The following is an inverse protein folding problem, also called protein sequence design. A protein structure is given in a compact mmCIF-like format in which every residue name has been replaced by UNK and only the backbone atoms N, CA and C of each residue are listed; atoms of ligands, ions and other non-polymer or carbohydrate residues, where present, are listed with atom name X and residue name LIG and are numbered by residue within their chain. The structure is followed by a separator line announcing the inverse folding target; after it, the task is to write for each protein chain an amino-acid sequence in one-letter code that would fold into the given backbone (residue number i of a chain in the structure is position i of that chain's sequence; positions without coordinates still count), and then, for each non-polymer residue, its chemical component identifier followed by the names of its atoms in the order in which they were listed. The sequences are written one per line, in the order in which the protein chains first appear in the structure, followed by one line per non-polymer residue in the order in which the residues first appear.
data_IF_173513525717
#
_entry.id   IF_173513525717
#
_cell.length_a   1.000
_cell.length_b   1.000
_cell.length_c   1.000
_cell.angle_alpha   90.00
_cell.angle_beta   90.00
_cell.angle_gamma   90.00
#
_symmetry.space_group_name_H-M   'P 1'
#
loop_
_entity.id
_entity.type
_entity.pdbx_description
1 polymer ?
#
# COMPACT_ATOMS: atom_id res chain seq x y z
N UNK A 1 45.19 -0.22 29.42
CA UNK A 1 44.60 -0.31 28.11
C UNK A 1 43.22 0.17 28.01
N UNK A 2 42.68 0.81 26.63
CA UNK A 2 41.64 1.80 26.35
C UNK A 2 40.37 1.55 26.97
N UNK A 3 39.93 2.91 26.85
CA UNK A 3 38.32 3.06 27.28
C UNK A 3 37.46 2.25 26.84
N UNK A 4 36.59 1.63 27.36
CA UNK A 4 35.23 0.63 27.37
C UNK A 4 34.67 2.25 26.91
N UNK A 5 33.97 2.61 26.19
CA UNK A 5 33.42 3.68 25.81
C UNK A 5 31.77 3.43 26.42
N UNK A 6 30.94 4.21 27.11
CA UNK A 6 29.65 4.19 27.26
C UNK A 6 29.04 4.71 26.05
N UNK A 7 28.44 3.66 25.35
CA UNK A 7 27.39 3.82 24.36
C UNK A 7 25.52 3.20 24.38
N UNK A 8 25.04 4.03 24.82
CA UNK A 8 23.42 3.72 24.46
C UNK A 8 22.80 2.82 25.39
N UNK A 9 22.49 3.74 26.24
CA UNK A 9 21.27 4.03 27.00
C UNK A 9 20.29 4.43 26.16
N UNK A 10 19.43 4.46 26.18
CA UNK A 10 18.01 4.67 24.90
C UNK A 10 18.71 3.47 23.74
N UNK A 11 17.56 2.66 23.31
CA UNK A 11 16.20 2.87 22.79
C UNK A 11 15.02 1.70 23.49
N UNK A 12 14.59 2.29 24.50
CA UNK A 12 13.38 1.16 24.97
C UNK A 12 12.14 1.96 25.00
N UNK A 13 12.15 3.00 23.73
CA UNK A 13 10.52 3.73 23.31
C UNK A 13 9.83 3.51 22.07
N UNK A 14 9.34 2.66 22.29
CA UNK A 14 8.63 2.77 20.51
C UNK A 14 7.77 1.39 20.64
N UNK A 15 7.77 -0.03 21.29
CA UNK A 15 6.40 -1.14 20.78
C UNK A 15 6.00 -1.29 21.56
N UNK A 16 4.79 -0.24 21.66
CA UNK A 16 3.44 0.05 22.73
C UNK A 16 2.58 0.68 22.48
N UNK A 17 2.30 -0.42 21.09
CA UNK A 17 0.93 0.08 20.37
C UNK A 17 0.94 -0.87 19.47
N UNK A 18 1.20 -2.03 19.71
CA UNK A 18 0.66 -3.31 19.25
C UNK A 18 -0.36 -4.24 20.13
N UNK A 19 -1.06 -3.68 20.49
CA UNK A 19 -2.34 -3.87 21.88
C UNK A 19 -3.81 -3.71 21.64
N UNK A 20 -3.60 -3.12 20.37
CA UNK A 20 -5.43 -2.99 20.17
C UNK A 20 -5.97 -3.20 18.88
N UNK A 21 -5.69 -4.47 18.22
CA UNK A 21 -6.30 -5.09 17.09
C UNK A 21 -6.65 -6.27 17.83
N UNK A 22 -8.17 -5.95 18.77
CA UNK A 22 -9.22 -7.51 18.40
C UNK A 22 -9.24 -8.31 17.95
N UNK A 23 -9.29 -9.39 19.37
CA UNK A 23 -9.63 -10.22 19.60
C UNK A 23 -10.70 -11.34 18.38
N UNK A 24 -9.95 -12.34 17.61
CA UNK A 24 -10.50 -13.47 18.41
C UNK A 24 -10.17 -14.15 16.98
N UNK A 25 -9.48 -14.76 16.64
CA UNK A 25 -8.20 -16.24 15.90
C UNK A 25 -6.73 -15.44 15.64
N UNK A 26 -5.85 -15.19 16.44
CA UNK A 26 -4.80 -15.40 16.12
C UNK A 26 -3.96 -15.12 14.85
N UNK A 27 -4.45 -14.63 13.99
CA UNK A 27 -3.93 -14.47 12.16
C UNK A 27 -3.93 -12.78 12.18
N UNK A 28 -2.91 -12.40 11.66
CA UNK A 28 -3.03 -10.95 10.71
C UNK A 28 -3.51 -10.86 9.52
N UNK A 29 -4.13 -9.91 9.51
CA UNK A 29 -5.13 -9.78 8.13
C UNK A 29 -4.46 -9.32 7.09
N UNK A 30 -5.12 -9.67 5.78
CA UNK A 30 -4.27 -9.64 4.58
C UNK A 30 -3.94 -8.02 4.19
N UNK A 31 -4.72 -7.39 4.93
CA UNK A 31 -4.20 -5.34 5.06
C UNK A 31 -3.05 -5.27 5.76
N UNK A 32 -3.38 -5.83 7.14
CA UNK A 32 -2.10 -5.50 7.69
C UNK A 32 -0.63 -6.24 7.25
N UNK A 33 -0.41 -7.19 6.32
CA UNK A 33 0.06 -8.03 5.66
C UNK A 33 1.25 -6.91 4.66
N UNK A 34 0.22 -6.46 4.05
CA UNK A 34 0.88 -5.60 2.57
C UNK A 34 0.97 -4.47 3.63
N UNK A 35 0.92 -3.66 4.27
CA UNK A 35 1.29 -2.59 5.10
C UNK A 35 2.47 -2.91 5.92
N UNK A 36 2.55 -4.28 6.09
CA UNK A 36 3.71 -4.37 6.83
C UNK A 36 4.72 -4.39 6.21
N UNK A 37 4.95 -4.96 4.84
CA UNK A 37 5.89 -4.79 3.65
C UNK A 37 5.60 -3.92 3.09
N UNK A 38 5.16 -2.73 2.86
CA UNK A 38 4.79 -1.55 3.23
C UNK A 38 6.15 -0.67 3.55
N UNK A 39 5.85 -0.90 5.11
CA UNK A 39 6.66 -0.29 5.54
C UNK A 39 7.85 -0.69 6.29
N UNK A 40 8.29 -1.92 5.64
CA UNK A 40 9.24 -2.72 5.55
C UNK A 40 10.31 -1.83 4.29
N UNK A 41 9.23 -1.57 2.96
CA UNK A 41 10.13 -0.96 2.14
C UNK A 41 10.45 0.32 2.19
N UNK A 42 9.49 0.70 2.56
CA UNK A 42 9.94 2.62 3.29
C UNK A 42 10.57 2.71 4.21
N UNK A 43 11.17 1.38 5.25
CA UNK A 43 11.92 1.96 6.19
C UNK A 43 11.15 2.66 7.13
N UNK A 44 9.75 3.07 7.32
CA UNK A 44 8.87 3.83 8.02
C UNK A 44 7.45 3.19 8.29
N UNK A 45 6.94 3.33 9.65
CA UNK A 45 5.99 2.82 9.87
C UNK A 45 4.89 3.41 9.39
N UNK A 46 3.95 2.87 8.30
CA UNK A 46 3.18 2.94 7.80
C UNK A 46 1.94 2.51 8.17
N UNK A 47 0.77 3.54 9.04
CA UNK A 47 0.00 3.24 8.73
C UNK A 47 -1.88 3.30 7.81
N UNK A 48 -2.52 2.49 7.74
CA UNK A 48 -3.95 2.57 6.74
C UNK A 48 -4.84 3.62 7.01
N UNK A 49 -4.72 4.54 6.14
CA UNK A 49 -5.39 5.53 5.95
C UNK A 49 -6.57 5.22 5.69
N UNK A 50 -7.73 5.79 7.26
CA UNK A 50 -9.10 4.93 6.89
C UNK A 50 -9.97 5.89 5.23
N UNK A 51 -9.45 7.22 5.41
CA UNK A 51 -9.80 7.78 4.25
C UNK A 51 -9.59 7.56 2.53
N UNK A 52 -8.25 7.26 2.67
CA UNK A 52 -7.79 6.32 1.77
C UNK A 52 -7.82 5.00 1.36
N UNK A 53 -8.39 4.65 2.22
CA UNK A 53 -8.66 2.99 2.47
C UNK A 53 -9.91 3.34 1.36
N UNK A 54 -10.83 3.88 2.15
CA UNK A 54 -12.31 3.89 1.54
C UNK A 54 -12.23 4.36 0.10
N UNK A 55 -11.17 5.09 -0.47
CA UNK A 55 -11.25 5.52 -1.44
C UNK A 55 -10.48 3.88 -2.70
N UNK A 56 -9.80 3.55 -1.86
CA UNK A 56 -9.16 2.51 -2.64
C UNK A 56 -10.40 1.35 -2.73
N UNK A 57 -11.33 0.87 -1.64
CA UNK A 57 -12.69 0.27 -1.79
C UNK A 57 -13.60 0.74 -2.71
N UNK A 58 -13.95 1.62 -3.08
CA UNK A 58 -14.58 2.50 -3.99
C UNK A 58 -14.16 1.91 -5.56
N UNK A 59 -13.08 2.29 -5.66
CA UNK A 59 -12.58 1.56 -6.92
C UNK A 59 -12.47 0.45 -7.10
N UNK A 60 -11.79 -0.65 -6.23
CA UNK A 60 -11.88 -1.51 -6.26
C UNK A 60 -12.99 -2.60 -6.41
N UNK A 61 -14.12 -2.61 -5.36
CA UNK A 61 -15.74 -2.96 -6.12
C UNK A 61 -15.89 -2.25 -7.59
N UNK A 62 -15.82 -0.92 -7.98
CA UNK A 62 -15.89 -1.15 -9.55
C UNK A 62 -15.55 -1.66 -10.60
N UNK A 63 -13.74 -2.50 -10.31
CA UNK A 63 -13.05 -2.69 -11.13
C UNK A 63 -13.05 -4.14 -11.46
N UNK A 64 -13.53 -4.66 -10.22
CA UNK A 64 -13.00 -6.58 -10.00
C UNK A 64 -13.68 -7.05 -11.26
N UNK A 65 -14.90 -6.75 -12.12
CA UNK A 65 -15.36 -6.78 -13.29
C UNK A 65 -14.81 -7.12 -14.73
N UNK A 66 -14.01 -5.95 -14.50
CA UNK A 66 -12.64 -5.36 -15.53
C UNK A 66 -10.90 -6.18 -15.07
N UNK A 67 -10.85 -6.21 -14.21
CA UNK A 67 -9.86 -7.49 -13.45
C UNK A 67 -9.96 -8.88 -13.78
N UNK A 68 -11.14 -9.04 -13.65
CA UNK A 68 -11.03 -10.14 -13.89
C UNK A 68 -11.06 -10.81 -15.51
N UNK A 69 -11.62 -10.03 -16.24
CA UNK A 69 -12.04 -9.79 -17.66
C UNK A 69 -10.15 -9.86 -18.42
N UNK A 70 -9.85 -8.59 -17.97
CA UNK A 70 -8.31 -8.38 -18.39
C UNK A 70 -7.24 -9.62 -17.37
N UNK A 71 -7.31 -10.39 -16.58
CA UNK A 71 -6.51 -11.57 -16.14
C UNK A 71 -6.60 -12.57 -16.70
N UNK A 72 -8.42 -12.94 -17.68
CA UNK A 72 -8.73 -13.94 -18.68
C UNK A 72 -8.05 -14.04 -19.93
N UNK A 73 -7.40 -12.51 -20.00
CA UNK A 73 -7.28 -12.06 -21.42
C UNK A 73 -5.52 -11.91 -21.63
N UNK A 74 -4.85 -11.87 -20.47
CA UNK A 74 -3.96 -11.86 -20.77
C UNK A 74 -2.70 -12.00 -19.63
N UNK A 75 -3.76 -12.43 -18.30
CA UNK A 75 -2.83 -13.21 -17.36
C UNK A 75 -2.81 -11.67 -16.00
N UNK A 76 -1.79 -12.00 -15.21
CA UNK A 76 -1.31 -10.93 -14.58
C UNK A 76 -0.27 -9.94 -14.80
N UNK A 77 0.01 -10.01 -16.08
CA UNK A 77 0.56 -8.63 -16.85
C UNK A 77 0.05 -7.68 -16.76
N UNK A 78 -1.38 -7.44 -16.97
CA UNK A 78 -2.04 -6.43 -17.43
C UNK A 78 -3.04 -6.15 -16.46
N UNK A 79 -3.52 -7.04 -15.36
CA UNK A 79 -4.96 -7.02 -15.03
C UNK A 79 -4.51 -6.30 -13.24
N UNK A 80 -4.33 -4.36 -14.01
CA UNK A 80 -4.14 -3.06 -12.90
C UNK A 80 -5.45 -2.37 -13.66
N UNK A 81 -5.71 -1.59 -12.68
CA UNK A 81 -6.59 -0.30 -13.13
C UNK A 81 -5.63 0.81 -12.34
N UNK A 82 -5.71 2.04 -13.02
CA UNK A 82 -5.21 3.51 -12.49
C UNK A 82 -6.19 4.18 -12.22
N UNK A 83 -6.09 5.08 -11.43
CA UNK A 83 -7.33 6.21 -11.21
C UNK A 83 -6.73 7.49 -10.37
N UNK A 84 -7.03 8.58 -10.91
CA UNK A 84 -6.52 9.66 -10.13
C UNK A 84 -7.51 10.76 -9.84
N UNK A 85 -7.50 11.05 -8.69
CA UNK A 85 -8.83 11.91 -8.22
C UNK A 85 -7.82 12.97 -7.34
N UNK A 86 -8.78 13.95 -6.77
CA UNK A 86 -8.46 15.25 -5.92
C UNK A 86 -9.50 14.72 -4.42
N UNK A 87 -8.25 14.04 -3.55
CA UNK A 87 -9.42 13.97 -2.40
C UNK A 87 -8.90 15.18 -1.08
N UNK A 88 -10.24 16.13 -0.77
CA UNK A 88 -9.43 17.75 -0.48
C UNK A 88 -8.75 18.55 -1.23
N UNK A 89 -7.40 18.84 -0.66
CA UNK A 89 -6.90 19.50 -1.40
C UNK A 89 -5.48 18.94 -2.16
N UNK A 90 -5.49 17.31 -1.95
CA UNK A 90 -4.42 16.72 -2.64
C UNK A 90 -4.73 15.41 -3.57
N UNK A 91 -3.51 14.96 -4.46
CA UNK A 91 -3.80 14.81 -5.63
C UNK A 91 -4.19 13.04 -4.64
N UNK A 92 -4.94 11.93 -4.83
CA UNK A 92 -4.83 10.52 -4.69
C UNK A 92 -4.40 10.03 -6.06
N UNK A 93 -3.62 8.90 -5.82
CA UNK A 93 -3.67 7.89 -6.87
C UNK A 93 -3.93 6.58 -6.30
N UNK A 94 -5.18 5.65 -7.39
CA UNK A 94 -5.67 4.76 -6.52
C UNK A 94 -5.21 3.50 -7.71
N UNK A 95 -4.59 2.43 -7.48
CA UNK A 95 -4.17 1.24 -8.07
C UNK A 95 -5.04 0.41 -7.36
N UNK A 96 -5.97 -0.75 -8.48
CA UNK A 96 -6.82 -1.90 -8.31
C UNK A 96 -6.27 -3.00 -9.22
N UNK A 97 -6.34 -4.23 -8.22
CA UNK A 97 -5.74 -5.69 -9.26
C UNK A 97 -6.02 -6.56 -8.41
N UNK A 98 -5.79 -7.87 -9.52
CA UNK A 98 -6.17 -8.63 -8.83
C UNK A 98 -5.24 -9.43 -8.17
N UNK A 99 -5.20 -9.54 -6.48
CA UNK A 99 -4.02 -10.08 -5.88
C UNK A 99 -3.76 -11.78 -5.51
N UNK A 100 -2.95 -12.48 -6.10
CA UNK A 100 -2.41 -13.49 -5.44
C UNK A 100 -1.36 -13.23 -4.63
N UNK A 101 -1.51 -14.17 -3.50
CA UNK A 101 -0.04 -13.83 -2.14
C UNK A 101 1.13 -14.49 -2.78
N UNK A 102 1.52 -14.20 -4.37
CA UNK A 102 3.25 -14.72 -4.62
C UNK A 102 4.01 -13.18 -4.55
N UNK A 103 4.73 -13.68 -3.90
CA UNK A 103 6.14 -12.73 -3.51
C UNK A 103 6.49 -11.38 -4.55
N UNK A 104 6.71 -11.65 -5.46
CA UNK A 104 6.63 -10.72 -6.87
C UNK A 104 5.58 -9.81 -7.03
N UNK A 105 4.31 -9.85 -6.41
CA UNK A 105 2.96 -9.00 -7.01
C UNK A 105 3.15 -7.43 -6.49
N UNK A 106 3.21 -7.78 -5.01
CA UNK A 106 3.48 -6.44 -4.15
C UNK A 106 4.57 -5.49 -4.80
N UNK A 107 5.56 -5.62 -4.81
CA UNK A 107 6.34 -4.76 -5.32
C UNK A 107 6.34 -5.03 -6.80
N UNK A 108 5.93 -5.89 -7.74
CA UNK A 108 5.13 -5.23 -9.32
C UNK A 108 4.26 -3.66 -9.13
N UNK A 109 3.18 -4.04 -8.19
CA UNK A 109 2.34 -2.93 -7.72
C UNK A 109 3.03 -2.03 -7.17
N UNK A 110 3.80 -1.93 -6.42
CA UNK A 110 4.55 -0.40 -5.43
C UNK A 110 5.50 -0.10 -7.23
N UNK A 111 6.18 -0.67 -8.17
CA UNK A 111 6.88 -0.05 -9.26
C UNK A 111 6.28 0.24 -10.00
N UNK A 112 4.23 -0.40 -10.21
CA UNK A 112 3.93 0.69 -11.21
C UNK A 112 3.22 1.33 -10.93
N UNK A 113 2.93 0.94 -9.81
CA UNK A 113 2.61 2.88 -8.76
C UNK A 113 3.99 3.91 -8.90
N UNK A 114 5.30 3.81 -8.86
CA UNK A 114 6.68 4.58 -9.11
C UNK A 114 6.24 4.78 -10.83
N UNK A 115 6.19 3.81 -11.61
CA UNK A 115 6.14 4.50 -12.80
C UNK A 115 4.80 5.24 -13.74
N UNK A 116 3.87 4.30 -12.92
CA UNK A 116 2.34 5.37 -13.73
C UNK A 116 2.48 6.92 -13.03
N UNK A 117 3.15 7.18 -11.79
CA UNK A 117 2.74 8.80 -11.33
C UNK A 117 4.39 9.32 -11.65
N UNK A 118 4.98 8.96 -11.93
CA UNK A 118 6.41 9.47 -12.51
C UNK A 118 5.90 10.06 -13.89
N UNK A 119 5.22 8.90 -14.87
CA UNK A 119 5.12 9.36 -16.32
C UNK A 119 3.64 10.28 -16.42
N UNK A 120 2.96 9.94 -15.76
CA UNK A 120 1.30 11.09 -15.60
C UNK A 120 1.24 12.27 -14.62
N UNK A 121 2.50 12.44 -13.87
CA UNK A 121 2.62 13.79 -13.14
C UNK A 121 3.98 14.12 -12.90
N UNK A 122 5.23 13.71 -13.54
CA UNK A 122 6.57 14.15 -13.34
C UNK A 122 6.55 14.21 -11.80
N UNK A 123 5.99 13.15 -10.79
CA UNK A 123 6.19 13.08 -9.24
C UNK A 123 6.71 11.59 -9.29
N UNK A 124 7.82 11.37 -9.88
CA UNK A 124 8.33 9.98 -9.34
C UNK A 124 8.12 9.82 -7.55
N UNK A 125 7.22 9.01 -7.24
CA UNK A 125 6.83 8.36 -6.19
C UNK A 125 7.95 7.29 -5.49
N UNK A 126 9.30 8.08 -5.46
CA UNK A 126 10.52 7.27 -5.20
C UNK A 126 9.94 6.74 -3.46
N UNK A 127 10.13 5.14 -3.46
CA UNK A 127 9.73 5.16 -2.40
C UNK A 127 10.12 5.73 -0.49
N UNK A 128 10.72 6.74 -0.77
CA UNK A 128 11.51 7.80 0.51
C UNK A 128 10.66 9.26 0.08
N UNK A 129 9.95 9.68 -0.85
CA UNK A 129 9.72 10.87 -1.28
C UNK A 129 8.35 11.59 -1.30
N UNK A 130 7.31 11.23 -2.39
CA UNK A 130 6.52 12.57 -2.39
C UNK A 130 5.39 12.37 -1.69
N UNK A 131 4.56 10.81 -0.90
CA UNK A 131 3.66 10.34 -0.43
C UNK A 131 3.27 10.83 0.79
N UNK A 132 2.67 10.94 1.40
CA UNK A 132 1.82 11.13 2.95
C UNK A 132 1.00 9.86 3.27
N UNK A 133 0.63 9.33 2.83
CA UNK A 133 -0.34 8.60 3.67
C UNK A 133 -0.86 7.48 2.07
N UNK A 134 -1.11 6.36 3.14
CA UNK A 134 -1.72 5.05 2.13
C UNK A 134 -2.95 4.53 2.98
N UNK A 135 -3.86 3.85 1.80
CA UNK A 135 -4.77 3.36 2.07
C UNK A 135 -4.86 2.31 1.28
N UNK A 136 -4.98 0.77 2.44
CA UNK A 136 -4.64 -0.13 1.24
C UNK A 136 -5.61 -1.07 1.92
N UNK A 137 -6.89 -1.43 0.95
CA UNK A 137 -7.87 -2.48 1.13
C UNK A 137 -7.50 -3.70 0.39
N UNK A 138 -7.91 -5.16 0.82
CA UNK A 138 -7.75 -6.41 0.67
C UNK A 138 -9.16 -6.96 0.12
N UNK A 139 -9.71 -7.94 -0.95
CA UNK A 139 -11.21 -8.37 -0.77
C UNK A 139 -10.76 -9.30 -1.11
N UNK A 140 -11.76 -10.60 -0.60
CA UNK A 140 -11.12 -11.73 -1.01
C UNK A 140 -12.77 -12.79 -1.13
N UNK A 141 -12.59 -13.53 -1.91
CA UNK A 141 -13.62 -14.56 -1.98
C UNK A 141 -13.25 -15.93 -2.43
N UNK A 142 -14.00 -16.88 -2.27
CA UNK A 142 -13.75 -18.29 -2.45
C UNK A 142 -12.39 -18.66 -3.32
N UNK A 143 -12.28 -17.64 -4.35
CA UNK A 143 -11.60 -18.18 -5.67
C UNK A 143 -10.58 -17.27 -6.11
N UNK A 144 -10.83 -16.15 -5.61
CA UNK A 144 -9.62 -14.82 -5.93
C UNK A 144 -9.47 -13.65 -4.92
N UNK A 145 -8.67 -12.98 -4.75
CA UNK A 145 -8.28 -12.17 -3.79
C UNK A 145 -7.94 -10.81 -4.80
N UNK A 146 -8.27 -9.97 -4.26
CA UNK A 146 -8.01 -8.47 -5.12
C UNK A 146 -7.41 -7.30 -4.37
N UNK A 147 -6.85 -6.06 -4.26
CA UNK A 147 -6.60 -5.60 -3.63
C UNK A 147 -6.12 -3.88 -4.09
N UNK A 148 -6.67 -3.26 -3.53
CA UNK A 148 -7.02 -1.87 -3.38
C UNK A 148 -5.48 -1.02 -2.69
N UNK A 149 -4.92 0.43 -3.85
CA UNK A 149 -4.09 0.95 -2.91
C UNK A 149 -4.29 2.32 -3.30
N UNK A 150 -4.81 3.06 -2.27
CA UNK A 150 -4.69 4.44 -2.50
C UNK A 150 -3.43 5.57 -2.20
N UNK A 151 -2.74 6.32 -2.95
CA UNK A 151 -1.65 6.65 -2.51
C UNK A 151 -2.01 8.22 -2.14
N UNK A 152 -2.03 9.41 -1.33
CA UNK A 152 -2.05 11.23 -1.47
C UNK A 152 -0.59 11.07 -1.50
N UNK A 153 -0.62 11.57 -2.78
CA UNK A 153 0.81 12.52 -3.06
C UNK A 153 0.25 14.17 -2.71
N UNK A 154 1.71 14.81 -1.99
CA UNK A 154 1.68 16.20 -1.54
C UNK A 154 1.84 16.93 -2.76
N UNK A 155 0.97 17.93 -3.03
CA UNK A 155 0.99 18.92 -3.80
C UNK A 155 2.24 19.33 -3.91
N UNK A 156 3.28 19.57 -4.90
CA UNK A 156 4.62 20.47 -5.07
C UNK A 156 3.96 21.84 -5.23
N UNK A 157 3.49 22.55 -4.24
CA UNK A 157 3.74 24.56 -4.68
C UNK A 157 5.00 24.60 -5.08
#
# INVERSE_FOLDING_TARGET
MKKLKKFAALLLVGVMALALLTACGGGQTEEQKVMAKISQEKGVQATNDEQLRAVAEGHLNEDRKDLDAKFKIAGYFTAFNFHSEKVGNDRVITITARYDYKDTFLNKVLKEISEYVDTAHNASVKQDGDWTNIGVVVQSNNEQSYIGISIRIKSRK
#
